data_IF_316890627966
#
_entry.id   IF_316890627966
#
_cell.length_a   1.000
_cell.length_b   1.000
_cell.length_c   1.000
_cell.angle_alpha   90.00
_cell.angle_beta   90.00
_cell.angle_gamma   90.00
#
_symmetry.space_group_name_H-M   'P 1'
#
loop_
_entity.id
_entity.type
_entity.pdbx_description
1 polymer ?
#
# COMPACT_ATOMS: atom_id res chain seq x y z
N UNK A 1 -22.13 9.37 20.64
CA UNK A 1 -21.42 8.46 19.90
C UNK A 1 -21.37 6.74 19.92
N UNK A 2 -21.58 6.50 21.29
CA UNK A 2 -21.62 4.92 21.03
C UNK A 2 -22.75 4.51 20.09
N UNK A 3 -24.18 5.04 20.23
CA UNK A 3 -25.16 4.73 19.08
C UNK A 3 -24.89 5.01 17.59
N UNK A 4 -24.14 5.84 17.59
CA UNK A 4 -23.79 6.29 15.94
C UNK A 4 -23.15 5.09 15.44
N UNK A 5 -22.04 4.56 16.25
CA UNK A 5 -21.14 3.74 15.68
C UNK A 5 -21.33 2.22 15.73
N UNK A 6 -22.40 2.00 16.31
CA UNK A 6 -23.34 0.99 16.52
C UNK A 6 -24.44 0.82 15.27
N UNK A 7 -24.63 1.85 14.85
CA UNK A 7 -25.68 1.73 13.65
C UNK A 7 -24.66 1.86 12.28
N UNK A 8 -23.62 1.86 12.26
CA UNK A 8 -22.33 2.16 11.12
C UNK A 8 -22.38 0.79 10.92
N UNK A 9 -21.77 -0.28 12.08
CA UNK A 9 -21.71 -1.09 12.33
C UNK A 9 -22.77 -2.28 11.51
N UNK A 10 -23.95 -1.76 12.30
CA UNK A 10 -25.28 -2.78 11.56
C UNK A 10 -25.60 -2.39 10.10
N UNK A 11 -25.45 -1.36 9.85
CA UNK A 11 -25.66 -1.08 8.37
C UNK A 11 -24.22 -1.62 7.37
N UNK A 12 -23.32 -1.52 7.81
CA UNK A 12 -21.88 -2.50 7.43
C UNK A 12 -22.41 -4.16 7.23
N UNK A 13 -22.90 -4.74 8.34
CA UNK A 13 -23.22 -6.06 7.93
C UNK A 13 -24.71 -5.97 7.11
N UNK A 14 -25.17 -5.62 7.28
CA UNK A 14 -26.87 -5.94 6.50
C UNK A 14 -26.18 -5.57 5.12
N UNK A 15 -25.15 -4.81 4.49
CA UNK A 15 -24.41 -4.62 3.14
C UNK A 15 -23.92 -5.58 3.09
N UNK A 16 -23.13 -6.78 3.53
CA UNK A 16 -22.59 -7.96 3.49
C UNK A 16 -23.33 -8.93 2.74
N UNK A 17 -24.40 -9.37 3.32
CA UNK A 17 -25.65 -9.88 2.99
C UNK A 17 -26.07 -10.09 1.67
N UNK A 18 -26.38 -9.17 1.55
CA UNK A 18 -27.09 -8.64 -0.22
C UNK A 18 -25.74 -9.22 -1.34
N UNK A 19 -24.28 -8.65 -0.45
CA UNK A 19 -22.78 -9.36 -1.45
C UNK A 19 -23.07 -10.83 -1.50
N UNK A 20 -23.80 -11.63 -0.94
CA UNK A 20 -23.59 -13.20 -0.46
C UNK A 20 -24.54 -13.84 -1.65
N UNK A 21 -25.76 -13.42 -1.89
CA UNK A 21 -26.83 -13.62 -2.66
C UNK A 21 -26.09 -13.13 -4.43
N UNK A 22 -25.29 -12.18 -4.55
CA UNK A 22 -24.98 -11.88 -6.11
C UNK A 22 -23.79 -13.22 -6.37
N UNK A 23 -23.42 -13.74 -5.45
CA UNK A 23 -21.95 -14.78 -5.93
C UNK A 23 -23.12 -15.90 -6.30
N UNK A 24 -23.99 -16.64 -5.56
CA UNK A 24 -24.76 -18.18 -6.15
C UNK A 24 -25.49 -17.49 -7.40
N UNK A 25 -25.94 -16.45 -8.13
CA UNK A 25 -26.07 -16.31 -9.18
C UNK A 25 -25.29 -16.29 -10.02
N UNK A 26 -23.87 -15.76 -10.30
CA UNK A 26 -22.48 -15.28 -10.84
C UNK A 26 -21.67 -17.08 -10.82
N UNK A 27 -21.66 -17.80 -10.04
CA UNK A 27 -21.72 -19.33 -9.94
C UNK A 27 -22.40 -20.25 -10.96
N UNK A 28 -23.83 -19.86 -11.09
CA UNK A 28 -24.57 -20.69 -12.00
C UNK A 28 -24.34 -19.93 -13.63
N UNK A 29 -24.41 -18.75 -13.35
CA UNK A 29 -24.36 -17.97 -14.88
C UNK A 29 -22.54 -18.80 -15.39
N UNK A 30 -21.30 -18.68 -14.52
CA UNK A 30 -20.32 -19.34 -15.24
C UNK A 30 -20.73 -21.09 -15.34
N UNK A 31 -20.93 -21.32 -14.57
CA UNK A 31 -21.41 -23.16 -15.27
C UNK A 31 -22.22 -23.25 -16.49
N UNK A 32 -22.88 -22.49 -16.35
CA UNK A 32 -24.24 -22.64 -17.77
C UNK A 32 -23.29 -21.95 -18.73
N UNK A 33 -22.32 -21.01 -18.71
CA UNK A 33 -21.23 -20.60 -20.03
C UNK A 33 -20.55 -21.87 -19.93
N UNK A 34 -19.93 -22.59 -19.47
CA UNK A 34 -18.66 -23.74 -19.36
C UNK A 34 -19.39 -24.52 -20.29
N UNK A 35 -21.23 -24.79 -19.83
CA UNK A 35 -22.02 -26.06 -20.79
C UNK A 35 -22.14 -25.81 -22.00
N UNK A 36 -22.06 -23.92 -22.57
CA UNK A 36 -22.19 -23.75 -24.10
C UNK A 36 -21.10 -23.95 -24.36
N UNK A 37 -19.77 -23.42 -23.67
CA UNK A 37 -18.65 -23.41 -23.95
C UNK A 37 -18.13 -24.62 -24.89
N UNK A 38 -18.21 -26.23 -24.32
CA UNK A 38 -17.79 -27.36 -24.73
C UNK A 38 -18.56 -27.43 -26.20
N UNK A 39 -19.52 -26.85 -26.45
CA UNK A 39 -20.42 -27.02 -27.85
C UNK A 39 -20.55 -25.56 -28.84
N UNK A 40 -19.40 -24.96 -28.54
CA UNK A 40 -19.50 -23.84 -29.40
C UNK A 40 -17.70 -23.73 -29.99
N UNK A 41 -18.03 -23.45 -31.18
CA UNK A 41 -17.12 -23.17 -32.54
C UNK A 41 -15.97 -22.36 -31.84
N UNK A 42 -14.18 -22.36 -32.20
CA UNK A 42 -13.33 -22.07 -31.70
C UNK A 42 -12.82 -20.34 -31.98
N UNK A 43 -13.72 -19.64 -32.59
CA UNK A 43 -13.70 -18.45 -32.63
C UNK A 43 -14.18 -18.04 -31.56
N UNK A 44 -15.24 -18.42 -31.34
CA UNK A 44 -16.52 -17.32 -30.23
C UNK A 44 -15.79 -17.93 -28.78
N UNK A 45 -14.70 -19.08 -29.00
CA UNK A 45 -14.39 -19.44 -27.56
C UNK A 45 -13.29 -18.55 -26.91
N UNK A 46 -12.39 -17.78 -27.82
CA UNK A 46 -11.19 -16.60 -27.42
C UNK A 46 -12.16 -15.19 -26.84
N UNK A 47 -13.32 -14.85 -27.82
CA UNK A 47 -13.68 -13.61 -27.82
C UNK A 47 -14.89 -13.60 -26.30
N UNK A 48 -14.89 -15.16 -26.00
CA UNK A 48 -15.72 -15.42 -24.70
C UNK A 48 -14.48 -15.63 -23.95
N UNK A 49 -13.24 -16.10 -23.56
CA UNK A 49 -12.24 -16.34 -22.54
C UNK A 49 -11.06 -14.60 -22.38
N UNK A 50 -11.62 -13.65 -23.54
CA UNK A 50 -11.25 -12.17 -23.33
C UNK A 50 -12.30 -11.68 -22.43
N UNK A 51 -14.02 -11.99 -22.34
CA UNK A 51 -14.76 -11.16 -21.63
C UNK A 51 -14.78 -11.85 -20.02
N UNK A 52 -14.45 -12.98 -20.20
CA UNK A 52 -14.16 -13.82 -18.99
C UNK A 52 -12.85 -13.40 -17.72
N UNK A 53 -12.07 -12.84 -18.81
CA UNK A 53 -10.84 -11.76 -18.13
C UNK A 53 -10.84 -10.74 -17.76
N UNK A 54 -12.10 -10.10 -18.09
CA UNK A 54 -12.13 -8.62 -17.40
C UNK A 54 -12.82 -8.63 -16.08
N UNK A 55 -12.19 -7.99 -15.38
CA UNK A 55 -12.12 -7.93 -14.25
C UNK A 55 -12.27 -6.04 -14.05
N UNK A 56 -12.94 -5.86 -12.89
CA UNK A 56 -13.13 -4.28 -12.29
C UNK A 56 -13.30 -4.79 -10.76
N UNK A 57 -12.12 -4.03 -10.23
CA UNK A 57 -11.85 -4.03 -8.86
C UNK A 57 -12.14 -2.76 -7.89
N UNK A 58 -12.96 -2.41 -6.53
CA UNK A 58 -12.79 -1.82 -6.01
C UNK A 58 -11.95 -2.37 -4.34
N UNK A 59 -10.81 -1.41 -4.30
CA UNK A 59 -10.23 -1.75 -3.09
C UNK A 59 -10.37 -0.92 -2.36
N UNK A 60 -10.73 -1.21 -1.14
CA UNK A 60 -10.70 -0.14 0.30
C UNK A 60 -9.95 -0.58 1.66
N UNK A 61 -9.45 0.30 2.00
CA UNK A 61 -8.59 -0.32 3.13
C UNK A 61 -8.12 0.84 4.49
N UNK A 62 -8.46 0.60 5.56
CA UNK A 62 -7.72 1.45 6.77
C UNK A 62 -6.16 0.81 7.21
N UNK A 63 -5.89 1.45 7.63
CA UNK A 63 -4.17 1.27 8.08
C UNK A 63 -3.71 2.11 9.45
N UNK A 64 -3.37 1.26 10.52
CA UNK A 64 -3.15 1.74 11.88
C UNK A 64 -1.44 1.26 11.89
N UNK A 65 -0.73 2.01 12.46
CA UNK A 65 0.53 2.33 13.19
C UNK A 65 0.64 3.13 14.33
N UNK A 66 1.10 2.05 15.43
CA UNK A 66 0.99 2.78 16.81
C UNK A 66 2.49 3.45 17.12
N UNK A 67 3.05 3.38 16.41
CA UNK A 67 4.48 4.49 16.17
C UNK A 67 4.39 5.09 14.26
N UNK A 68 5.44 6.15 14.31
CA UNK A 68 5.30 6.71 13.03
C UNK A 68 6.96 7.11 13.68
N UNK A 69 7.37 6.41 11.95
CA UNK A 69 9.10 6.50 11.34
C UNK A 69 8.93 7.22 10.64
N UNK A 70 10.16 8.10 10.35
CA UNK A 70 10.86 8.55 9.22
C UNK A 70 12.06 7.89 8.51
N UNK A 71 11.74 7.43 7.26
CA UNK A 71 12.72 6.34 6.88
C UNK A 71 13.37 5.43 8.18
N UNK A 72 12.86 5.20 9.35
CA UNK A 72 13.31 4.38 10.29
C UNK A 72 13.66 5.25 11.48
N UNK A 73 13.96 6.44 11.17
CA UNK A 73 14.51 7.54 12.38
C UNK A 73 13.32 7.63 13.11
N UNK A 74 13.55 8.01 13.99
CA UNK A 74 12.88 8.22 15.69
C UNK A 74 12.76 9.85 15.51
N UNK A 75 11.85 10.21 15.42
CA UNK A 75 11.24 11.94 15.36
C UNK A 75 11.32 12.69 16.61
N UNK A 76 10.97 11.49 17.85
CA UNK A 76 10.87 11.87 19.71
C UNK A 76 9.33 11.95 19.56
N UNK A 77 8.62 11.63 18.70
CA UNK A 77 7.22 12.09 18.72
C UNK A 77 6.62 10.64 18.94
N UNK A 78 5.85 10.61 19.85
CA UNK A 78 4.94 8.97 20.20
C UNK A 78 3.96 8.84 18.93
N UNK A 79 3.92 8.98 18.42
CA UNK A 79 3.10 9.05 17.10
C UNK A 79 1.98 8.42 16.77
N UNK A 80 1.04 7.61 16.60
CA UNK A 80 0.25 6.80 15.68
C UNK A 80 -0.36 7.62 14.55
N UNK A 81 -0.61 6.44 13.85
CA UNK A 81 -1.06 7.06 12.09
C UNK A 81 -2.03 6.36 11.92
N UNK A 82 -3.33 6.64 11.07
CA UNK A 82 -4.45 5.97 10.27
C UNK A 82 -4.67 6.40 8.91
N UNK A 83 -4.20 5.60 8.17
CA UNK A 83 -4.86 5.73 6.90
C UNK A 83 -5.55 5.05 6.20
N UNK A 84 -6.17 5.85 4.84
CA UNK A 84 -7.37 5.17 4.48
C UNK A 84 -6.60 5.40 2.69
N UNK A 85 -7.30 4.49 2.14
CA UNK A 85 -7.22 4.40 0.75
C UNK A 85 -8.37 3.59 0.17
N UNK A 86 -8.85 4.03 -1.12
CA UNK A 86 -9.65 3.79 -2.30
C UNK A 86 -9.28 4.21 -3.19
N UNK A 87 -9.24 2.59 -4.21
CA UNK A 87 -8.93 2.49 -5.50
C UNK A 87 -9.80 1.65 -6.18
N UNK A 88 -9.77 2.00 -7.49
CA UNK A 88 -9.90 1.19 -8.82
C UNK A 88 -9.04 0.77 -9.52
N UNK A 89 -9.34 -0.40 -9.81
CA UNK A 89 -8.47 -1.04 -11.16
C UNK A 89 -9.57 -2.08 -11.89
N UNK A 90 -8.96 -1.60 -12.93
CA UNK A 90 -9.67 -1.86 -14.52
C UNK A 90 -8.79 -3.24 -15.12
N UNK A 91 -9.10 -4.34 -15.24
CA UNK A 91 -8.18 -5.35 -15.95
C UNK A 91 -7.51 -4.92 -17.32
N UNK A 92 -7.37 -4.05 -17.60
CA UNK A 92 -6.62 -3.58 -18.68
C UNK A 92 -5.48 -2.57 -18.75
N UNK A 93 -5.32 -2.97 -16.79
CA UNK A 93 -4.22 -2.41 -16.01
C UNK A 93 -4.15 -1.02 -15.57
N UNK A 94 -5.27 -0.43 -15.72
CA UNK A 94 -5.34 1.18 -15.47
C UNK A 94 -6.04 1.48 -14.30
N UNK A 95 -5.56 1.58 -13.40
CA UNK A 95 -6.03 2.25 -11.96
C UNK A 95 -6.15 3.38 -11.50
N UNK A 96 -7.34 3.83 -10.30
CA UNK A 96 -7.03 5.20 -10.30
C UNK A 96 -7.61 5.29 -8.66
N UNK A 97 -7.22 5.98 -7.69
CA UNK A 97 -7.16 5.95 -6.52
C UNK A 97 -7.46 7.23 -5.90
N UNK A 98 -7.83 7.30 -4.48
CA UNK A 98 -7.57 8.34 -3.07
C UNK A 98 -7.08 7.70 -2.04
N UNK A 99 -6.29 8.06 -1.64
CA UNK A 99 -5.20 7.58 -0.03
C UNK A 99 -5.35 8.39 0.55
N UNK A 100 -5.26 8.96 1.98
CA UNK A 100 -4.61 9.35 2.60
C UNK A 100 -4.09 9.36 3.91
N UNK A 101 -3.50 10.49 5.41
CA UNK A 101 -2.83 9.89 6.13
C UNK A 101 -3.83 11.04 7.74
N UNK A 102 -3.57 10.71 8.42
CA UNK A 102 -4.10 11.24 10.21
C UNK A 102 -3.27 10.72 11.01
N UNK A 103 -2.47 11.68 11.50
CA UNK A 103 -1.84 11.66 12.43
C UNK A 103 -1.91 12.49 14.07
N UNK A 104 -1.67 11.59 15.20
CA UNK A 104 -2.52 11.86 16.62
C UNK A 104 -2.07 13.84 17.03
N UNK A 105 -0.72 13.51 16.25
CA UNK A 105 -0.08 14.87 17.34
C UNK A 105 0.19 16.09 16.28
N UNK A 106 -0.44 15.98 14.69
CA UNK A 106 -0.30 16.71 13.74
C UNK A 106 -1.43 18.01 14.29
N UNK A 107 -1.72 19.36 13.79
CA UNK A 107 -2.28 20.04 13.73
C UNK A 107 -2.22 21.05 12.50
N UNK A 108 -3.37 20.74 11.73
CA UNK A 108 -4.48 19.68 11.66
C UNK A 108 -4.28 18.33 11.87
N UNK A 109 -4.69 17.39 12.10
CA UNK A 109 -4.46 15.71 12.33
C UNK A 109 -4.62 15.40 10.82
N UNK A 110 -5.38 15.70 9.83
CA UNK A 110 -5.72 15.22 8.28
C UNK A 110 -4.35 16.00 7.70
N UNK A 111 -3.05 14.71 7.72
CA UNK A 111 -1.80 15.38 7.01
C UNK A 111 -2.19 15.86 5.58
N UNK A 112 -2.55 14.97 4.73
CA UNK A 112 -2.33 14.96 3.24
C UNK A 112 -3.67 14.51 2.58
N UNK A 113 -4.05 14.60 1.49
CA UNK A 113 -4.46 13.47 0.53
C UNK A 113 -4.12 13.26 -0.56
N UNK A 114 -3.77 12.12 -1.69
CA UNK A 114 -3.07 11.51 -2.38
C UNK A 114 -3.85 11.10 -3.59
N UNK A 115 -3.91 12.25 -4.76
CA UNK A 115 -4.74 11.76 -5.44
C UNK A 115 -3.80 10.71 -6.52
N UNK A 116 -4.12 9.58 -7.14
CA UNK A 116 -2.74 8.42 -7.81
C UNK A 116 -4.14 8.54 -9.09
N UNK A 117 -3.34 8.32 -10.32
CA UNK A 117 -3.71 7.71 -11.70
C UNK A 117 -2.72 6.51 -12.20
N UNK A 118 -2.56 5.79 -12.58
CA UNK A 118 -1.74 4.84 -13.26
C UNK A 118 -1.97 3.96 -14.11
N UNK A 119 -0.98 3.14 -14.79
CA UNK A 119 -0.85 1.83 -15.77
C UNK A 119 0.01 0.64 -15.34
N UNK A 120 -0.30 -0.99 -15.01
CA UNK A 120 0.34 -1.85 -14.48
C UNK A 120 -0.18 -2.76 -15.81
N UNK A 121 1.09 -3.68 -15.45
CA UNK A 121 0.75 -5.04 -16.07
C UNK A 121 1.87 -6.11 -15.92
N UNK A 122 1.01 -7.32 -15.97
CA UNK A 122 1.57 -8.78 -16.08
C UNK A 122 2.70 -8.97 -17.31
N UNK A 123 3.74 -9.33 -17.16
CA UNK A 123 4.66 -10.21 -18.54
C UNK A 123 5.22 -11.36 -18.33
N UNK A 124 5.58 -11.57 -19.08
CA UNK A 124 6.65 -13.27 -19.46
C UNK A 124 5.26 -14.11 -19.63
N UNK A 125 6.40 -15.21 -19.73
CA UNK A 125 5.29 -16.78 -20.30
C UNK A 125 4.54 -17.21 -18.50
N UNK A 126 5.03 -16.67 -17.80
CA UNK A 126 4.07 -17.31 -16.25
C UNK A 126 3.55 -15.96 -15.95
N UNK A 127 3.85 -14.17 -16.47
CA UNK A 127 2.73 -13.65 -15.43
C UNK A 127 4.16 -12.93 -14.23
N UNK A 128 5.13 -13.22 -13.80
CA UNK A 128 6.31 -13.58 -12.98
C UNK A 128 7.00 -12.44 -13.50
N UNK A 129 6.45 -11.80 -14.11
CA UNK A 129 7.51 -10.07 -14.27
C UNK A 129 5.80 -8.92 -13.89
N UNK A 130 5.75 -8.22 -13.18
CA UNK A 130 5.28 -6.75 -13.40
C UNK A 130 5.80 -5.50 -13.26
N UNK A 131 5.21 -4.27 -14.04
CA UNK A 131 5.31 -3.09 -13.75
C UNK A 131 4.15 -2.01 -13.60
N UNK A 132 4.29 -1.12 -13.00
CA UNK A 132 3.37 -0.64 -12.78
C UNK A 132 4.21 1.17 -12.79
N UNK A 133 3.24 1.92 -13.50
CA UNK A 133 3.97 3.31 -13.66
C UNK A 133 2.19 4.54 -13.13
N UNK A 134 3.22 5.30 -12.20
CA UNK A 134 1.88 6.05 -12.07
C UNK A 134 2.27 7.61 -11.80
N UNK A 135 0.91 8.65 -11.11
CA UNK A 135 1.54 9.60 -11.03
C UNK A 135 0.79 10.05 -9.62
N UNK A 136 0.98 10.95 -9.19
CA UNK A 136 0.20 11.16 -7.48
C UNK A 136 0.45 12.57 -7.48
N UNK A 137 -0.60 13.09 -7.05
CA UNK A 137 -0.98 14.51 -6.97
C UNK A 137 -0.95 14.67 -5.34
N UNK A 138 -0.40 15.19 -4.38
CA UNK A 138 -0.35 15.45 -2.72
C UNK A 138 -1.29 16.22 -2.46
N UNK A 139 -1.87 16.69 -1.58
CA UNK A 139 -2.97 17.63 -1.19
C UNK A 139 -2.71 17.64 0.00
N UNK A 140 -1.96 18.72 1.14
CA UNK A 140 -1.83 19.12 2.02
C UNK A 140 -2.86 19.76 2.82
N UNK A 141 -3.09 19.53 3.82
CA UNK A 141 -4.01 20.50 4.63
C UNK A 141 -3.33 21.47 5.26
N UNK A 142 -1.86 21.36 5.57
CA UNK A 142 -1.19 23.04 5.74
C UNK A 142 -0.77 23.45 5.03
N UNK A 143 -1.02 24.54 3.94
CA UNK A 143 -0.50 24.97 2.77
C UNK A 143 1.06 25.43 2.84
N UNK A 144 1.28 25.62 3.72
CA UNK A 144 2.58 26.06 4.20
C UNK A 144 4.16 24.97 3.92
N UNK A 145 3.60 23.91 3.30
CA UNK A 145 4.74 22.75 3.47
C UNK A 145 4.38 21.85 1.73
N UNK A 146 4.23 22.92 0.66
CA UNK A 146 4.10 22.37 -0.66
C UNK A 146 5.56 21.89 -1.21
N UNK A 147 6.08 21.25 -0.29
CA UNK A 147 7.36 21.62 -1.19
C UNK A 147 7.49 20.01 -2.22
N UNK A 148 7.12 19.27 -2.14
CA UNK A 148 6.63 18.61 -3.38
C UNK A 148 4.86 17.74 -3.48
N UNK A 149 4.64 18.79 -4.11
CA UNK A 149 3.53 18.10 -4.69
C UNK A 149 2.77 17.16 -5.89
N UNK A 150 3.57 16.94 -6.24
CA UNK A 150 3.62 15.56 -6.95
C UNK A 150 4.56 14.43 -6.86
N UNK A 151 4.39 13.42 -7.70
CA UNK A 151 5.21 12.46 -7.88
C UNK A 151 4.93 11.42 -9.47
N UNK A 152 6.07 10.93 -9.81
CA UNK A 152 6.17 10.07 -10.72
C UNK A 152 6.91 8.27 -10.29
N UNK A 153 5.87 7.70 -10.04
CA UNK A 153 6.43 6.20 -9.46
C UNK A 153 6.66 5.19 -10.28
N UNK A 154 7.59 4.29 -10.33
CA UNK A 154 7.42 2.89 -11.26
C UNK A 154 8.43 2.15 -10.22
N UNK A 155 7.15 1.19 -10.81
CA UNK A 155 7.48 -0.45 -9.68
C UNK A 155 7.47 -1.55 -10.31
N UNK A 156 8.60 -2.15 -10.53
CA UNK A 156 9.21 -3.59 -11.43
C UNK A 156 9.45 -4.26 -9.89
N UNK A 157 8.62 -5.53 -10.63
CA UNK A 157 9.03 -6.62 -9.80
C UNK A 157 9.07 -7.78 -10.61
N UNK A 158 9.65 -8.99 -9.63
CA UNK A 158 9.87 -10.49 -10.42
C UNK A 158 9.64 -11.39 -9.01
N UNK A 159 9.11 -12.78 -9.39
CA UNK A 159 8.31 -13.55 -8.32
C UNK A 159 8.56 -14.76 -9.37
N UNK A 160 8.80 -15.80 -7.96
CA UNK A 160 9.10 -17.32 -8.78
C UNK A 160 8.23 -17.84 -9.22
N UNK A 161 7.75 -18.74 -10.08
CA UNK A 161 6.85 -19.21 -10.75
C UNK A 161 5.44 -19.61 -9.78
N UNK A 162 5.70 -19.87 -8.48
CA UNK A 162 4.38 -20.50 -7.46
C UNK A 162 4.28 -18.86 -6.49
N UNK A 163 4.98 -18.07 -6.56
CA UNK A 163 4.63 -16.73 -6.21
C UNK A 163 4.67 -16.55 -5.05
N UNK A 164 5.70 -17.60 -4.64
CA UNK A 164 6.36 -17.75 -3.23
C UNK A 164 7.53 -17.00 -2.47
N UNK A 165 7.88 -16.16 -3.40
CA UNK A 165 9.21 -15.39 -3.13
C UNK A 165 9.18 -14.29 -4.31
N UNK A 166 9.78 -13.09 -4.28
CA UNK A 166 10.18 -12.32 -5.31
C UNK A 166 10.91 -10.66 -4.82
N UNK A 167 11.25 -10.09 -5.47
CA UNK A 167 11.63 -9.21 -5.36
C UNK A 167 11.05 -7.94 -5.85
N UNK A 168 11.08 -6.55 -5.35
CA UNK A 168 10.54 -5.42 -6.33
C UNK A 168 11.44 -4.31 -6.20
N UNK A 169 11.99 -3.49 -7.02
CA UNK A 169 12.38 -2.04 -6.98
C UNK A 169 11.27 -1.05 -7.47
N UNK A 170 11.11 -0.27 -6.03
CA UNK A 170 10.22 1.02 -6.37
C UNK A 170 11.04 2.17 -6.71
N UNK A 171 11.14 3.20 -7.47
CA UNK A 171 11.37 4.31 -8.02
C UNK A 171 10.40 5.60 -7.84
N UNK A 172 10.24 6.74 -6.96
CA UNK A 172 9.55 7.51 -6.83
C UNK A 172 10.75 9.22 -7.35
N UNK A 173 9.79 9.89 -7.77
CA UNK A 173 10.71 10.93 -8.36
C UNK A 173 9.32 12.27 -7.94
N UNK A 174 9.65 12.89 -6.58
CA UNK A 174 8.78 14.26 -6.57
C UNK A 174 9.47 15.17 -7.13
N UNK A 175 8.12 15.92 -7.15
CA UNK A 175 8.26 17.84 -7.75
C UNK A 175 7.45 18.53 -7.45
N UNK A 176 8.15 19.51 -6.93
CA UNK A 176 6.63 20.65 -6.98
C UNK A 176 7.82 22.14 -6.61
N UNK A 177 7.51 22.53 -5.83
CA UNK A 177 8.58 23.73 -5.20
C UNK A 177 10.20 23.08 -4.87
N UNK A 178 9.80 21.92 -4.32
CA UNK A 178 11.43 21.14 -4.58
C UNK A 178 11.22 19.75 -5.11
N UNK A 179 11.91 18.81 -4.97
CA UNK A 179 12.50 17.93 -6.53
C UNK A 179 13.10 16.94 -5.07
N UNK A 180 12.71 15.73 -5.18
CA UNK A 180 13.31 14.23 -4.72
C UNK A 180 13.64 12.81 -5.21
N UNK A 181 14.33 12.16 -4.76
CA UNK A 181 14.15 10.67 -4.73
C UNK A 181 14.38 9.93 -4.20
N UNK A 182 13.48 9.05 -4.40
CA UNK A 182 13.13 8.04 -3.29
C UNK A 182 13.16 6.47 -4.12
N UNK A 183 14.01 5.61 -3.54
CA UNK A 183 14.12 4.48 -3.85
C UNK A 183 13.92 3.42 -2.78
N UNK A 184 12.94 2.00 -3.17
CA UNK A 184 13.49 0.94 -2.78
C UNK A 184 13.82 -0.09 -3.58
N UNK A 185 14.42 -1.29 -2.34
CA UNK A 185 14.68 -2.61 -2.99
C UNK A 185 14.10 -3.75 -2.10
N UNK A 186 12.84 -4.52 -2.73
CA UNK A 186 12.08 -5.35 -1.76
C UNK A 186 12.38 -6.73 -2.22
N UNK A 187 12.55 -7.69 -1.17
CA UNK A 187 12.62 -8.74 -1.36
C UNK A 187 11.86 -9.64 -0.24
N UNK A 188 10.55 -10.49 -1.10
CA UNK A 188 9.69 -10.74 -0.35
C UNK A 188 9.39 -12.12 -0.06
N UNK A 189 8.63 -12.69 0.35
CA UNK A 189 8.26 -13.91 0.79
C UNK A 189 6.96 -14.47 1.04
N UNK A 190 6.26 -15.05 0.16
CA UNK A 190 4.40 -15.91 0.69
C UNK A 190 5.20 -17.28 1.61
N UNK A 191 4.64 -17.95 2.56
CA UNK A 191 4.62 -19.00 3.61
C UNK A 191 3.26 -19.10 4.02
N UNK A 192 2.48 -20.25 3.18
CA UNK A 192 0.84 -20.29 3.46
C UNK A 192 1.35 -20.95 4.95
N UNK A 193 0.17 -20.77 5.84
CA UNK A 193 0.72 -21.35 7.19
C UNK A 193 -0.94 -22.10 7.55
N UNK A 194 -1.81 -21.92 7.04
CA UNK A 194 -3.01 -22.15 7.41
C UNK A 194 -3.96 -22.24 6.45
N UNK A 195 -4.41 -23.13 5.58
CA UNK A 195 -5.60 -23.16 4.94
C UNK A 195 -6.93 -23.68 5.50
N UNK A 196 -7.80 -22.61 5.51
CA UNK A 196 -9.34 -22.56 6.59
C UNK A 196 -10.25 -23.33 5.09
N UNK A 197 -10.29 -22.72 3.93
CA UNK A 197 -10.97 -23.54 3.10
C UNK A 197 -10.57 -22.76 1.64
N UNK A 198 -11.29 -22.87 0.83
CA UNK A 198 -11.04 -22.90 -0.92
C UNK A 198 -10.70 -20.83 -1.13
N UNK A 199 -11.34 -20.25 -0.22
CA UNK A 199 -11.34 -18.93 -0.42
C UNK A 199 -10.74 -18.28 0.83
N UNK A 200 -10.25 -18.83 2.00
CA UNK A 200 -9.79 -18.15 3.20
C UNK A 200 -8.00 -18.78 3.93
N UNK A 201 -7.66 -18.15 3.86
CA UNK A 201 -6.38 -18.62 4.60
C UNK A 201 -5.47 -17.41 5.61
N UNK A 202 -4.88 -18.30 6.07
CA UNK A 202 -3.24 -17.95 6.90
C UNK A 202 -2.12 -17.57 6.23
N UNK A 203 -1.13 -16.62 5.98
CA UNK A 203 -0.06 -16.33 5.16
C UNK A 203 1.05 -15.50 6.01
N UNK A 204 2.18 -16.00 6.19
CA UNK A 204 3.10 -14.99 6.53
C UNK A 204 3.87 -14.49 5.76
N UNK A 205 4.04 -13.17 5.51
CA UNK A 205 4.74 -12.38 3.83
C UNK A 205 5.81 -11.79 4.64
N UNK A 206 7.13 -12.67 5.23
CA UNK A 206 7.95 -11.62 5.38
C UNK A 206 8.53 -10.22 4.31
N UNK A 207 9.02 -9.36 4.61
CA UNK A 207 9.62 -8.81 3.42
C UNK A 207 10.93 -7.79 4.29
N UNK A 208 11.77 -7.45 3.86
CA UNK A 208 12.95 -7.26 3.56
C UNK A 208 13.37 -5.75 2.72
N UNK A 209 13.42 -4.91 3.05
CA UNK A 209 13.26 -3.41 2.21
C UNK A 209 14.73 -2.71 2.37
N UNK A 210 14.91 -2.59 1.31
CA UNK A 210 15.88 -0.95 1.57
C UNK A 210 16.09 -0.16 0.93
N UNK A 211 15.82 0.71 2.00
CA UNK A 211 15.60 2.16 1.54
C UNK A 211 16.16 3.25 1.20
N UNK A 212 16.67 3.91 0.03
CA UNK A 212 17.34 4.76 -0.61
C UNK A 212 16.64 6.11 -0.92
N UNK A 213 17.16 7.42 -0.95
CA UNK A 213 16.93 8.80 -1.03
C UNK A 213 17.80 9.89 -0.69
N UNK A 214 17.19 10.97 -1.94
CA UNK A 214 17.74 12.02 -1.66
C UNK A 214 16.61 12.79 -1.14
N UNK A 215 16.00 12.68 -0.38
CA UNK A 215 14.96 13.74 0.18
C UNK A 215 15.19 14.71 0.67
N UNK A 216 15.01 15.99 1.18
CA UNK A 216 15.28 17.30 2.31
C UNK A 216 13.44 16.59 2.82
N UNK A 217 13.88 16.57 4.24
CA UNK A 217 13.00 16.60 5.08
C UNK A 217 12.67 18.30 5.42
N UNK A 218 11.17 18.77 5.30
CA UNK A 218 10.35 19.74 5.81
C UNK A 218 10.40 19.36 7.03
N UNK A 219 11.11 19.92 8.45
CA UNK A 219 10.84 19.30 9.42
C UNK A 219 10.52 20.78 10.07
N UNK A 220 9.44 21.76 9.28
CA UNK A 220 9.18 23.16 9.97
C UNK A 220 7.89 23.11 10.56
N UNK A 221 7.44 21.99 10.14
CA UNK A 221 6.15 21.43 10.70
C UNK A 221 6.53 20.84 12.29
N UNK A 222 7.72 20.66 12.56
CA UNK A 222 8.11 19.90 13.87
C UNK A 222 8.80 21.13 14.80
N UNK A 223 8.92 21.95 14.20
CA UNK A 223 9.44 23.12 15.22
C UNK A 223 8.50 23.95 15.88
N UNK A 224 7.22 23.69 15.06
CA UNK A 224 5.95 23.91 15.98
C UNK A 224 5.57 23.45 17.44
N UNK A 225 6.11 22.12 17.48
CA UNK A 225 6.04 21.34 18.67
C UNK A 225 6.80 21.30 19.78
N UNK A 226 7.76 22.55 19.44
CA UNK A 226 8.74 23.08 20.78
C UNK A 226 9.88 21.66 21.00
N UNK A 227 10.02 20.82 19.86
CA UNK A 227 11.53 19.91 19.93
C UNK A 227 12.88 20.51 20.07
N UNK A 228 13.06 20.94 20.92
CA UNK A 228 14.80 21.30 20.60
C UNK A 228 15.49 20.48 20.53
N UNK A 229 15.33 19.66 19.40
CA UNK A 229 16.42 18.31 18.34
C UNK A 229 17.31 19.36 17.74
N UNK A 230 18.42 19.09 18.26
CA UNK A 230 20.00 19.12 17.70
C UNK A 230 19.67 18.11 16.15
N UNK A 231 19.12 16.92 15.65
CA UNK A 231 19.09 16.05 15.10
C UNK A 231 18.41 16.85 14.18
N UNK A 232 17.33 17.44 13.87
CA UNK A 232 16.47 17.89 13.26
C UNK A 232 16.91 19.11 12.17
N UNK A 233 17.51 19.87 12.29
CA UNK A 233 18.43 20.97 11.71
C UNK A 233 19.84 20.38 11.10
N UNK A 234 20.35 19.53 11.96
CA UNK A 234 21.14 18.49 11.14
C UNK A 234 20.72 17.54 10.20
N UNK A 235 19.46 16.79 9.87
CA UNK A 235 18.52 16.50 8.58
C UNK A 235 18.37 17.18 7.68
N UNK A 236 18.31 18.27 8.17
CA UNK A 236 17.48 19.49 6.74
C UNK A 236 18.89 20.18 5.60
N UNK A 237 20.21 20.47 6.75
CA UNK A 237 20.68 21.37 6.23
C UNK A 237 21.67 20.43 5.41
N UNK A 238 21.42 19.01 4.28
CA UNK A 238 22.62 18.59 3.50
C UNK A 238 22.16 17.78 3.03
N UNK A 239 21.11 17.91 2.08
CA UNK A 239 20.68 16.35 1.61
C UNK A 239 20.50 16.14 0.13
N UNK A 240 21.85 17.20 -0.50
CA UNK A 240 22.62 16.58 -1.74
C UNK A 240 23.30 15.14 -1.79
N UNK A 241 23.39 14.53 -1.00
CA UNK A 241 23.94 12.95 -1.21
C UNK A 241 22.44 11.82 -0.94
N UNK A 242 22.52 11.27 -2.47
CA UNK A 242 21.54 9.94 -2.05
C UNK A 242 22.76 8.75 -1.98
N UNK A 243 21.75 7.92 -0.71
CA UNK A 243 22.61 6.86 0.21
C UNK A 243 21.15 5.72 0.94
N UNK A 244 21.94 4.65 1.37
CA UNK A 244 20.82 3.74 1.72
C UNK A 244 20.32 4.72 3.01
N UNK A 245 19.34 4.86 3.52
CA UNK A 245 18.67 5.07 4.44
C UNK A 245 18.27 4.67 6.03
N UNK A 246 17.51 3.81 5.31
CA UNK A 246 16.99 2.62 6.11
C UNK A 246 16.98 1.28 5.74
N UNK A 247 17.20 -0.08 6.77
CA UNK A 247 17.10 -1.15 5.94
C UNK A 247 15.37 -1.75 7.21
N UNK A 248 14.70 -2.08 6.54
CA UNK A 248 13.59 -2.20 7.05
C UNK A 248 13.44 -3.87 7.15
N UNK A 249 12.70 -4.60 8.55
CA UNK A 249 12.34 -5.92 8.57
C UNK A 249 11.24 -5.87 8.65
N UNK A 250 10.15 -6.25 8.04
CA UNK A 250 8.44 -6.55 8.52
C UNK A 250 8.44 -8.02 8.72
N UNK A 251 7.39 -8.17 9.58
CA UNK A 251 6.74 -9.56 9.49
C UNK A 251 5.27 -10.01 9.68
N UNK A 252 4.76 -9.59 8.38
CA UNK A 252 3.41 -9.87 8.81
C UNK A 252 2.56 -10.85 8.70
N UNK A 253 1.79 -11.13 9.15
CA UNK A 253 0.52 -12.51 9.26
C UNK A 253 -0.53 -11.60 8.43
N UNK A 254 -1.11 -12.31 7.67
CA UNK A 254 -2.22 -12.07 6.81
C UNK A 254 -3.24 -13.22 6.93
N UNK A 255 -4.67 -12.86 7.35
CA UNK A 255 -5.79 -13.71 7.53
C UNK A 255 -6.66 -12.93 6.33
N UNK A 256 -6.40 -13.95 4.65
CA UNK A 256 -7.82 -13.56 4.35
C UNK A 256 -9.04 -14.61 4.09
N UNK A 257 -9.82 -14.07 4.08
CA UNK A 257 -11.60 -14.16 3.92
C UNK A 257 -12.22 -13.85 3.22
N UNK A 258 -12.20 -14.32 1.81
CA UNK A 258 -13.08 -14.12 0.17
C UNK A 258 -12.52 -12.62 0.32
N UNK A 259 -13.36 -12.08 0.53
CA UNK A 259 -13.40 -10.21 0.28
C UNK A 259 -13.08 -9.59 1.02
N UNK A 260 -12.47 -10.16 2.38
CA UNK A 260 -11.30 -9.20 3.55
C UNK A 260 -10.30 -9.47 3.77
N UNK A 261 -9.62 -8.43 4.12
CA UNK A 261 -8.15 -9.38 4.32
C UNK A 261 -7.79 -8.36 5.81
N UNK A 262 -7.10 -9.35 6.42
CA UNK A 262 -6.70 -8.04 8.12
C UNK A 262 -4.92 -8.84 7.94
N UNK A 263 -4.55 -7.67 8.18
CA UNK A 263 -3.14 -8.07 8.03
C UNK A 263 -2.38 -6.94 9.44
N UNK A 264 -1.99 -7.98 9.69
CA UNK A 264 -1.08 -7.81 11.78
C UNK A 264 0.47 -8.33 11.13
N UNK A 265 1.10 -7.11 11.63
CA UNK A 265 2.95 -6.99 11.52
C UNK A 265 3.17 -6.28 12.80
N UNK A 266 4.55 -7.00 12.51
CA UNK A 266 5.77 -6.11 13.32
C UNK A 266 6.34 -5.59 12.64
N UNK A 267 7.20 -4.33 12.67
CA UNK A 267 8.15 -4.04 11.49
C UNK A 267 9.78 -3.36 12.69
N UNK A 268 10.95 -3.52 12.05
CA UNK A 268 11.96 -3.44 12.92
C UNK A 268 12.69 -2.43 11.86
N UNK A 269 12.87 -1.32 12.06
CA UNK A 269 13.80 -0.46 11.37
C UNK A 269 15.36 -0.22 11.71
N UNK A 270 16.22 -0.25 10.79
CA UNK A 270 17.48 -0.56 10.55
C UNK A 270 18.24 0.82 10.19
N UNK A 271 17.83 2.17 10.49
CA UNK A 271 18.14 3.42 10.30
C UNK A 271 20.28 3.03 9.91
N UNK A 272 19.98 3.99 8.75
CA UNK A 272 22.01 4.31 8.70
C UNK A 272 21.92 5.51 8.69
N UNK A 273 23.25 5.69 9.10
CA UNK A 273 23.44 7.29 9.86
C UNK A 273 24.13 7.60 8.53
N UNK A 274 23.99 9.03 8.38
CA UNK A 274 24.65 9.72 7.57
C UNK A 274 26.02 10.11 7.70
N UNK A 275 26.51 10.91 7.52
CA UNK A 275 28.38 11.37 7.63
C UNK A 275 28.03 12.19 8.77
N UNK A 276 27.57 12.88 8.84
CA UNK A 276 26.92 13.76 10.76
C UNK A 276 26.08 13.50 11.05
N UNK A 277 25.26 12.07 11.00
CA UNK A 277 24.31 12.13 12.29
C UNK A 277 24.69 10.97 13.35
N UNK A 278 24.70 11.05 14.36
CA UNK A 278 25.41 10.22 15.41
C UNK A 278 24.43 9.78 16.66
N UNK A 279 24.56 8.04 16.98
CA UNK A 279 24.05 7.67 17.58
C UNK A 279 22.19 7.37 17.06
N UNK A 280 21.62 6.80 15.59
CA UNK A 280 20.99 6.50 15.45
C UNK A 280 20.60 4.81 16.33
N UNK A 281 19.23 5.26 16.67
CA UNK A 281 18.53 3.95 17.08
C UNK A 281 17.88 3.31 16.61
N UNK A 282 17.88 1.99 16.56
CA UNK A 282 16.75 1.12 15.90
C UNK A 282 15.51 1.08 16.36
N UNK A 283 14.57 1.26 15.38
CA UNK A 283 13.01 1.36 16.17
C UNK A 283 12.42 0.19 15.87
N UNK A 284 11.65 -0.13 16.25
CA UNK A 284 10.45 -1.01 16.14
C UNK A 284 9.14 -0.31 16.19
N UNK A 285 7.94 -0.93 15.20
CA UNK A 285 6.35 -0.84 15.40
C UNK A 285 5.37 -1.74 15.16
N UNK A 286 4.33 -1.89 15.90
CA UNK A 286 3.08 -2.40 15.06
C UNK A 286 2.17 -1.98 14.43
N UNK A 287 1.77 -2.89 13.01
CA UNK A 287 0.84 -2.34 11.95
C UNK A 287 -0.27 -2.99 12.22
N UNK A 288 -1.70 -2.21 11.70
CA UNK A 288 -2.70 -3.38 11.66
C UNK A 288 -3.23 -2.28 9.86
N UNK A 289 -3.65 -3.40 9.42
CA UNK A 289 -4.39 -3.17 8.25
C UNK A 289 -5.53 -4.04 7.56
N UNK A 290 -6.87 -3.66 7.92
CA UNK A 290 -8.27 -3.79 7.06
C UNK A 290 -8.14 -3.83 5.50
N UNK A 291 -8.71 -4.34 4.98
CA UNK A 291 -8.99 -4.19 3.23
C UNK A 291 -10.07 -4.86 3.30
N UNK A 292 -10.54 -4.61 2.11
CA UNK A 292 -12.18 -4.89 1.62
C UNK A 292 -12.07 -4.76 0.03
N UNK A 293 -12.39 -5.64 -0.73
CA UNK A 293 -12.26 -5.81 -2.47
C UNK A 293 -13.77 -6.33 -2.41
N UNK A 294 -13.84 -5.30 -3.41
CA UNK A 294 -15.32 -5.76 -4.43
C UNK A 294 -15.22 -6.02 -5.70
N UNK A 295 -15.35 -6.83 -6.19
CA UNK A 295 -15.47 -7.61 -7.83
C UNK A 295 -16.69 -6.92 -7.93
N UNK A 296 -16.89 -5.73 -8.97
CA UNK A 296 -17.70 -5.23 -9.75
C UNK A 296 -18.41 -5.89 -10.69
N UNK A 297 -18.02 -6.79 -11.07
CA UNK A 297 -18.82 -7.73 -11.74
C UNK A 297 -20.05 -8.84 -11.75
#
# INVERSE_FOLDING_TARGET
MKKTVLFLLITLFFGLHLCAQINEEIDKEIDSIIEELIFTDSENLLDYIEQLNKYQVLYASLGFNDKTYFLGRDLGLDQTSLSAQFFYEHSNGIFIGVSGALYNDFDPKWDYTTLTGGYGNDFGKHKNFSYQLSYNRYIFSDATTDDFENSFDISLSAETKNNNFGVSADLAYFFGNEQGFQNSLDIYGEINLIKLNDTSNITFNPLLTFQFGSENIDTSRIDDLAIDTPLLDRVIGSFEKYDLRNVQLQLPVTLDLKNFQVVAGYNFNFPKALEFEKNLVNSSYFNLRLSYIIDLK
#
